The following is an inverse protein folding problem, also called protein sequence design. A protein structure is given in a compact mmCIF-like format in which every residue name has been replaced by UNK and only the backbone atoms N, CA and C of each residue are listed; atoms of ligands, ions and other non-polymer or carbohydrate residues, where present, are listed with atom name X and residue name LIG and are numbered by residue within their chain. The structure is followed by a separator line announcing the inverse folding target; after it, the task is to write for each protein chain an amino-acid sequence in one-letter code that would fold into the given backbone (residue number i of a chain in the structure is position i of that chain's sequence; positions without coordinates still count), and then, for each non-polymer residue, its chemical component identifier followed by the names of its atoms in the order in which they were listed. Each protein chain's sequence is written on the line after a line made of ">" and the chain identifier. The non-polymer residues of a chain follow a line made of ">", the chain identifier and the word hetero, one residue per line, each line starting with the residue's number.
data_IF_446931596128
#
_entry.id   IF_446931596128
#
_cell.length_a   1.000
_cell.length_b   1.000
_cell.length_c   1.000
_cell.angle_alpha   90.00
_cell.angle_beta   90.00
_cell.angle_gamma   90.00
#
_symmetry.space_group_name_H-M   'P 1'
#
loop_
_entity.id
_entity.type
_entity.pdbx_description
1 polymer ?
#
# COMPACT_ATOMS: atom_id res chain seq x y z
N UNK A 1 31.28 -10.32 -1.07
CA UNK A 1 30.69 -10.42 0.25
C UNK A 1 31.25 -9.60 1.47
N UNK A 2 31.36 -8.21 0.80
CA UNK A 2 31.94 -7.22 1.62
C UNK A 2 31.46 -7.66 3.17
N UNK A 3 32.24 -7.76 4.25
CA UNK A 3 32.44 -7.88 5.52
C UNK A 3 31.94 -6.63 5.74
N UNK A 4 31.10 -6.69 6.77
CA UNK A 4 30.17 -5.30 7.03
C UNK A 4 31.03 -5.12 8.76
N UNK A 5 31.76 -3.90 8.89
CA UNK A 5 32.68 -3.97 9.63
C UNK A 5 31.81 -3.76 11.28
N UNK A 6 31.35 -4.29 11.89
CA UNK A 6 30.42 -4.20 12.56
C UNK A 6 31.23 -4.34 14.12
N UNK A 7 31.75 -3.00 14.06
CA UNK A 7 32.17 -2.41 15.74
C UNK A 7 31.46 -2.56 16.86
N UNK A 8 32.27 -3.39 18.12
CA UNK A 8 31.63 -3.45 19.09
C UNK A 8 30.42 -2.21 19.57
N UNK A 9 30.82 -1.26 19.21
CA UNK A 9 29.95 0.69 19.56
C UNK A 9 29.26 0.68 18.59
N UNK A 10 29.05 -0.05 17.35
CA UNK A 10 27.81 -0.19 15.92
C UNK A 10 26.81 -1.56 16.74
N UNK A 11 27.51 -2.23 17.32
CA UNK A 11 26.38 -3.64 17.62
C UNK A 11 26.12 -2.51 19.19
N UNK A 12 26.57 -2.01 19.57
CA UNK A 12 26.06 -1.26 21.27
C UNK A 12 24.77 -0.22 20.73
N UNK A 13 24.99 0.28 20.17
CA UNK A 13 24.37 1.58 19.27
C UNK A 13 22.96 0.52 18.18
N UNK A 14 22.89 -0.40 17.77
CA UNK A 14 22.11 -0.90 16.83
C UNK A 14 20.97 -1.91 17.83
N UNK A 15 20.07 -1.55 17.61
CA UNK A 15 19.03 -2.23 18.45
C UNK A 15 17.96 -1.22 18.64
N UNK A 16 16.76 -2.00 18.79
CA UNK A 16 15.64 -0.91 19.53
C UNK A 16 15.66 -0.72 21.14
N UNK A 17 15.76 0.60 21.49
CA UNK A 17 15.90 0.85 22.97
C UNK A 17 14.74 1.24 23.43
N UNK A 18 14.22 0.62 24.51
CA UNK A 18 12.82 1.14 25.22
C UNK A 18 13.38 1.67 26.61
N UNK A 19 12.90 2.97 27.20
CA UNK A 19 12.66 3.00 28.32
C UNK A 19 12.81 2.14 29.45
N UNK A 20 11.51 1.72 29.11
CA UNK A 20 11.08 0.60 30.02
C UNK A 20 10.10 -0.48 29.46
N UNK A 21 10.06 -1.69 29.62
CA UNK A 21 9.78 -2.55 29.24
C UNK A 21 9.15 -3.73 29.94
N UNK A 22 7.77 -3.95 29.49
CA UNK A 22 6.90 -5.01 30.53
C UNK A 22 6.55 -5.71 29.35
N UNK A 23 7.02 -7.73 29.42
CA UNK A 23 6.58 -8.60 29.18
C UNK A 23 5.36 -8.89 29.09
N UNK A 24 5.06 -9.77 27.88
CA UNK A 24 3.57 -10.07 27.63
C UNK A 24 4.00 -11.40 27.17
N UNK A 25 3.22 -12.51 27.59
CA UNK A 25 2.86 -13.91 26.85
C UNK A 25 2.01 -14.44 26.26
N UNK A 26 1.37 -13.86 25.45
CA UNK A 26 0.58 -14.38 24.80
C UNK A 26 0.17 -14.47 23.51
N UNK A 27 -0.08 -15.47 22.83
CA UNK A 27 -0.36 -16.04 21.45
C UNK A 27 -1.84 -15.49 21.23
N UNK A 28 -2.76 -15.43 19.94
CA UNK A 28 -3.60 -15.18 19.31
C UNK A 28 -4.69 -16.79 20.05
N UNK A 29 -6.07 -16.78 20.67
CA UNK A 29 -6.30 -17.33 21.27
C UNK A 29 -7.51 -17.97 20.69
N UNK A 30 -7.47 -17.78 19.11
CA UNK A 30 -8.83 -18.42 18.74
C UNK A 30 -8.18 -18.86 17.01
N UNK A 31 -8.74 -19.59 16.33
CA UNK A 31 -9.20 -19.68 14.92
C UNK A 31 -8.59 -18.67 14.11
N UNK A 32 -8.50 -17.94 14.43
CA UNK A 32 -8.35 -16.79 13.55
C UNK A 32 -7.72 -17.16 12.43
N UNK A 33 -7.43 -16.68 11.37
CA UNK A 33 -5.96 -17.39 10.52
C UNK A 33 -5.05 -16.33 10.49
N UNK A 34 -5.29 -15.83 11.45
CA UNK A 34 -3.46 -14.98 11.65
C UNK A 34 -2.70 -15.29 13.10
N UNK A 35 -1.92 -15.89 13.50
CA UNK A 35 -1.14 -15.78 14.02
C UNK A 35 -0.24 -15.15 14.44
N UNK A 36 -0.74 -14.33 15.79
CA UNK A 36 -0.04 -13.40 16.10
C UNK A 36 0.82 -13.82 17.99
N UNK A 37 1.36 -13.24 18.07
CA UNK A 37 2.08 -12.89 19.45
C UNK A 37 2.17 -11.39 20.00
N UNK A 38 1.71 -11.41 21.13
CA UNK A 38 2.56 -10.06 21.84
C UNK A 38 3.37 -10.39 22.97
N UNK A 39 4.24 -9.47 22.57
CA UNK A 39 5.59 -9.95 23.17
C UNK A 39 5.70 -8.64 23.92
N UNK A 40 5.28 -7.95 24.21
CA UNK A 40 5.39 -6.52 25.70
C UNK A 40 4.50 -5.36 25.10
N UNK A 41 4.82 -4.62 26.50
CA UNK A 41 4.61 -3.02 26.21
C UNK A 41 6.32 -2.33 26.16
N UNK A 42 6.40 -1.48 25.92
CA UNK A 42 7.25 -0.83 25.36
C UNK A 42 7.50 1.13 26.01
N UNK A 43 7.91 1.65 26.69
CA UNK A 43 7.90 2.77 26.24
C UNK A 43 9.25 3.56 26.25
N UNK A 44 8.77 4.79 25.11
CA UNK A 44 10.16 5.42 24.73
C UNK A 44 10.68 6.04 25.48
N UNK A 45 11.82 6.49 25.30
CA UNK A 45 12.66 7.91 25.94
C UNK A 45 11.90 9.43 25.65
N UNK A 46 10.28 9.10 24.90
CA UNK A 46 10.13 10.65 24.73
C UNK A 46 8.60 10.25 25.26
N UNK A 47 8.69 9.23 25.85
CA UNK A 47 7.19 8.83 26.63
C UNK A 47 6.45 8.21 25.92
N UNK A 48 6.54 7.82 24.88
CA UNK A 48 5.84 7.07 23.82
C UNK A 48 4.91 5.59 24.12
N UNK A 49 4.41 5.46 23.98
CA UNK A 49 3.85 4.28 24.53
C UNK A 49 3.41 2.80 23.75
N UNK A 50 4.44 2.14 23.15
CA UNK A 50 4.03 0.94 22.15
C UNK A 50 3.77 -0.43 22.55
N UNK A 51 2.61 -1.23 21.98
CA UNK A 51 2.17 -2.61 21.81
C UNK A 51 3.29 -3.12 21.12
N UNK A 52 3.90 -4.04 21.40
CA UNK A 52 4.49 -5.08 20.62
C UNK A 52 3.82 -6.44 20.63
N UNK A 53 4.05 -6.80 18.78
CA UNK A 53 3.44 -7.96 18.49
C UNK A 53 4.78 -8.58 17.22
N UNK A 54 4.92 -9.98 17.70
CA UNK A 54 5.29 -10.79 16.91
C UNK A 54 4.10 -11.56 15.45
N UNK A 55 4.25 -11.81 14.19
CA UNK A 55 3.50 -12.31 13.13
C UNK A 55 4.36 -13.22 12.82
N UNK A 56 4.03 -14.59 11.87
CA UNK A 56 4.69 -14.92 10.82
C UNK A 56 4.21 -14.36 9.71
N UNK A 57 5.05 -14.09 8.57
CA UNK A 57 4.98 -14.01 7.19
C UNK A 57 5.15 -15.41 6.40
N UNK A 58 3.88 -15.60 6.22
CA UNK A 58 3.99 -17.03 5.26
C UNK A 58 4.66 -17.11 4.00
N UNK A 59 5.96 -17.79 3.95
CA UNK A 59 6.81 -17.91 2.75
C UNK A 59 5.97 -18.43 1.98
N UNK A 60 5.65 -17.52 0.60
CA UNK A 60 5.42 -17.70 -0.58
C UNK A 60 6.81 -17.93 -1.18
N UNK A 61 6.22 -19.37 -1.87
CA UNK A 61 7.56 -19.63 -2.68
C UNK A 61 8.08 -18.57 -3.92
N UNK A 62 7.26 -17.94 -4.04
CA UNK A 62 7.53 -16.47 -5.52
C UNK A 62 8.28 -15.29 -4.41
N UNK A 63 8.07 -14.78 -2.96
CA UNK A 63 8.32 -14.00 -1.91
C UNK A 63 9.61 -14.53 -1.19
N UNK A 64 10.66 -15.45 -1.58
CA UNK A 64 11.93 -15.04 -1.67
C UNK A 64 12.20 -13.29 -1.67
N UNK A 65 11.57 -12.67 -0.67
CA UNK A 65 11.77 -11.48 -0.05
C UNK A 65 13.56 -11.02 -0.87
N UNK A 66 13.66 -10.59 -1.78
CA UNK A 66 15.02 -10.50 -2.37
C UNK A 66 16.34 -9.92 -1.51
N UNK A 67 17.11 -10.47 -0.24
CA UNK A 67 17.91 -10.39 -0.34
C UNK A 67 18.44 -9.75 -0.95
N UNK A 68 18.92 -8.36 -0.50
CA UNK A 68 19.86 -7.30 -1.37
C UNK A 68 20.65 -7.35 -1.71
N UNK A 69 20.68 -8.48 -2.63
CA UNK A 69 21.95 -9.11 -3.38
C UNK A 69 21.69 -8.33 -4.71
N UNK A 70 22.78 -7.99 -5.54
CA UNK A 70 22.76 -7.76 -7.14
C UNK A 70 22.29 -9.04 -8.36
N UNK A 71 21.99 -10.52 -8.03
CA UNK A 71 21.42 -11.15 -8.46
C UNK A 71 19.79 -10.94 -8.42
N UNK A 72 19.13 -10.56 -7.57
CA UNK A 72 17.52 -10.20 -7.59
C UNK A 72 17.23 -8.95 -7.98
N UNK A 73 18.07 -8.13 -8.44
CA UNK A 73 17.90 -6.71 -8.78
C UNK A 73 17.53 -7.22 -10.63
N UNK A 74 18.64 -8.37 -10.86
CA UNK A 74 18.91 -8.64 -12.38
C UNK A 74 17.24 -9.41 -12.36
N UNK A 75 17.00 -10.44 -12.05
CA UNK A 75 16.08 -10.90 -12.06
C UNK A 75 14.33 -10.45 -12.21
N UNK A 76 14.57 -9.21 -11.40
CA UNK A 76 13.07 -8.27 -11.27
C UNK A 76 13.08 -7.36 -12.42
N UNK A 77 14.46 -7.04 -13.10
CA UNK A 77 14.13 -6.14 -14.41
C UNK A 77 14.15 -7.21 -15.08
N UNK A 78 13.55 -8.32 -14.79
CA UNK A 78 13.61 -9.36 -16.25
C UNK A 78 11.71 -9.74 -16.27
N UNK A 79 11.06 -9.10 -15.06
CA UNK A 79 9.76 -9.29 -15.34
C UNK A 79 8.95 -7.88 -15.84
N UNK A 80 8.02 -8.71 -16.18
CA UNK A 80 6.65 -7.56 -17.02
C UNK A 80 5.93 -6.97 -16.14
N UNK A 81 5.92 -5.84 -16.73
CA UNK A 81 4.41 -5.27 -16.23
C UNK A 81 3.07 -5.58 -15.55
N UNK A 82 2.76 -6.82 -16.58
CA UNK A 82 2.03 -7.96 -15.88
C UNK A 82 2.42 -8.97 -14.62
N UNK A 83 3.37 -9.35 -14.86
CA UNK A 83 3.83 -9.92 -13.48
C UNK A 83 3.83 -9.28 -12.25
N UNK A 84 4.34 -8.35 -12.24
CA UNK A 84 4.28 -7.11 -11.40
C UNK A 84 2.99 -6.88 -10.90
N UNK A 85 1.97 -6.76 -11.31
CA UNK A 85 0.24 -6.48 -11.04
C UNK A 85 0.16 -7.74 -10.89
N UNK A 86 0.21 -8.72 -10.91
CA UNK A 86 -0.38 -10.19 -10.06
C UNK A 86 0.39 -10.79 -9.00
N UNK A 87 1.78 -10.23 -9.29
CA UNK A 87 2.22 -10.15 -7.38
C UNK A 87 1.85 -9.39 -6.00
N UNK A 88 1.68 -8.12 -7.25
CA UNK A 88 0.89 -6.83 -6.19
C UNK A 88 -0.63 -7.20 -5.63
N UNK A 89 -1.11 -8.42 -6.59
CA UNK A 89 -2.16 -8.61 -6.06
C UNK A 89 -2.79 -9.56 -5.07
N UNK A 90 -1.80 -10.85 -5.11
CA UNK A 90 -1.42 -11.85 -4.25
C UNK A 90 -1.19 -11.50 -3.03
N UNK A 91 -0.06 -10.12 -2.75
CA UNK A 91 0.28 -9.67 -1.84
C UNK A 91 -1.16 -8.74 -1.34
N UNK A 92 -1.44 -8.00 -1.88
CA UNK A 92 -3.12 -7.20 -1.29
C UNK A 92 -3.74 -7.85 -0.49
N UNK A 93 -4.25 -9.39 -1.37
CA UNK A 93 -5.01 -10.43 -0.83
C UNK A 93 -4.75 -11.42 -0.02
N UNK A 94 -3.12 -11.31 0.34
CA UNK A 94 -2.95 -11.86 1.75
C UNK A 94 -3.85 -11.83 2.97
N UNK A 95 -4.19 -12.53 3.71
CA UNK A 95 -4.73 -12.44 4.90
C UNK A 95 -3.95 -11.46 6.10
N UNK A 96 -2.38 -11.85 5.77
CA UNK A 96 -1.87 -10.76 6.83
C UNK A 96 -1.52 -9.25 6.15
N UNK A 97 -2.72 -8.65 5.31
CA UNK A 97 -2.07 -7.26 4.72
C UNK A 97 -3.61 -7.04 5.51
N UNK A 98 -3.07 -5.71 6.37
CA UNK A 98 -4.29 -5.52 7.37
C UNK A 98 -3.77 -3.96 8.02
N UNK A 99 -4.55 -2.99 8.55
CA UNK A 99 -4.22 -2.55 9.00
C UNK A 99 -5.13 -2.63 10.86
N UNK A 100 -4.52 -1.51 11.88
CA UNK A 100 -4.93 -1.90 13.04
C UNK A 100 -6.06 -1.00 13.20
N UNK A 101 -7.23 -1.10 13.49
CA UNK A 101 -8.02 0.14 14.08
C UNK A 101 -7.79 0.34 15.34
N UNK A 102 -7.72 -0.58 16.15
CA UNK A 102 -8.73 -0.46 17.78
C UNK A 102 -7.59 -1.08 18.70
N UNK A 103 -7.06 -0.59 19.50
CA UNK A 103 -6.67 -1.78 20.46
C UNK A 103 -7.47 -2.21 21.68
N UNK A 104 -8.11 -2.54 22.66
CA UNK A 104 -8.86 -3.07 23.87
C UNK A 104 -8.06 -3.59 24.53
N UNK A 105 -7.89 -3.62 25.58
CA UNK A 105 -7.22 -3.80 26.63
C UNK A 105 -8.12 -3.75 28.33
N UNK A 106 -8.64 -5.04 28.60
CA UNK A 106 -9.75 -4.79 29.44
C UNK A 106 -10.89 -4.05 29.17
N UNK A 107 -11.43 -3.75 29.56
CA UNK A 107 -12.76 -2.60 29.50
C UNK A 107 -12.24 -1.25 28.62
N UNK A 108 -10.81 -1.28 28.51
CA UNK A 108 -10.62 0.21 28.37
C UNK A 108 -10.10 0.37 26.61
N UNK A 109 -10.49 1.13 25.47
CA UNK A 109 -10.35 1.18 24.05
C UNK A 109 -9.16 2.23 24.33
N UNK A 110 -7.85 2.47 23.64
CA UNK A 110 -6.99 2.98 23.32
C UNK A 110 -6.87 3.82 21.62
N UNK A 111 -6.92 4.76 21.65
CA UNK A 111 -6.28 5.57 20.38
C UNK A 111 -5.04 5.23 19.81
N UNK A 112 -4.82 4.67 18.15
CA UNK A 112 -3.60 4.49 17.80
C UNK A 112 -2.98 5.78 16.97
N UNK A 113 -1.93 6.12 17.67
CA UNK A 113 -1.41 7.45 16.69
C UNK A 113 -0.24 6.82 15.79
N UNK A 114 -0.09 5.81 16.01
CA UNK A 114 0.83 5.18 15.23
C UNK A 114 0.76 3.66 15.15
N UNK A 115 1.03 3.12 14.36
CA UNK A 115 1.13 2.05 13.19
C UNK A 115 2.30 1.19 12.56
N UNK A 116 3.35 0.31 12.50
CA UNK A 116 4.07 0.35 11.80
C UNK A 116 4.60 -1.39 11.86
N UNK A 117 4.28 -2.05 11.04
CA UNK A 117 4.62 -3.67 10.63
C UNK A 117 6.15 -3.54 9.70
N UNK A 118 7.08 -4.23 10.32
CA UNK A 118 8.82 -4.47 9.53
C UNK A 118 8.86 -5.94 9.54
N UNK A 119 9.58 -6.41 8.88
CA UNK A 119 10.32 -7.73 8.84
C UNK A 119 11.38 -7.47 10.24
N UNK A 120 11.60 -8.70 10.98
CA UNK A 120 12.88 -8.76 11.91
C UNK A 120 14.39 -8.29 11.08
N UNK A 121 14.80 -7.35 11.04
CA UNK A 121 16.32 -7.79 10.90
C UNK A 121 17.39 -8.16 11.96
N UNK A 122 18.81 -8.33 10.80
CA UNK A 122 19.55 -9.33 12.02
C UNK A 122 19.86 -8.49 13.46
N UNK A 123 19.37 -7.24 13.63
CA UNK A 123 20.15 -6.27 14.54
C UNK A 123 18.83 -6.69 15.66
N UNK A 124 17.42 -6.98 15.34
CA UNK A 124 16.35 -7.12 16.18
C UNK A 124 16.30 -8.72 17.17
N UNK A 125 17.30 -9.00 16.67
CA UNK A 125 17.67 -10.62 17.25
C UNK A 125 18.45 -10.08 18.91
N UNK A 126 19.11 -8.93 19.61
CA UNK A 126 19.87 -8.57 20.32
C UNK A 126 18.04 -7.59 20.88
N UNK A 127 17.19 -6.94 20.48
CA UNK A 127 16.31 -6.61 20.97
C UNK A 127 15.06 -7.61 21.72
N UNK A 128 14.67 -8.98 20.59
CA UNK A 128 14.17 -10.23 21.05
C UNK A 128 14.91 -10.52 22.43
N UNK A 129 16.20 -10.76 22.13
CA UNK A 129 17.11 -11.47 23.49
C UNK A 129 16.82 -10.36 24.86
N UNK A 130 16.62 -9.11 24.83
CA UNK A 130 16.59 -8.54 25.63
C UNK A 130 15.00 -8.81 26.63
N UNK A 131 14.09 -8.67 25.57
CA UNK A 131 12.95 -9.01 25.72
C UNK A 131 12.80 -10.46 26.68
N UNK A 132 13.35 -11.43 26.28
CA UNK A 132 13.70 -12.91 26.79
C UNK A 132 14.27 -12.88 28.19
N UNK A 133 15.07 -11.71 28.25
CA UNK A 133 15.83 -11.25 29.72
C UNK A 133 15.43 -10.80 30.73
N UNK A 134 14.06 -10.07 30.11
CA UNK A 134 13.18 -9.20 30.71
C UNK A 134 11.37 -10.13 31.24
N UNK A 135 11.87 -11.28 31.16
CA UNK A 135 10.48 -12.45 31.17
C UNK A 135 9.87 -12.72 29.91
N UNK A 136 10.17 -12.38 28.67
CA UNK A 136 9.06 -12.64 27.64
C UNK A 136 9.32 -14.44 27.64
N UNK A 137 8.31 -14.87 27.38
CA UNK A 137 8.01 -16.69 27.21
C UNK A 137 7.90 -16.90 25.43
N UNK A 138 8.42 -17.48 24.37
CA UNK A 138 7.76 -17.71 23.23
C UNK A 138 7.22 -19.19 23.44
N UNK A 139 6.07 -18.42 23.82
CA UNK A 139 4.69 -20.08 24.17
C UNK A 139 4.46 -20.78 22.77
N UNK A 140 4.15 -20.32 21.71
CA UNK A 140 4.21 -21.10 20.18
C UNK A 140 4.99 -21.14 19.12
N UNK A 141 5.97 -20.16 18.98
CA UNK A 141 6.81 -19.57 18.29
C UNK A 141 7.94 -20.16 18.30
N UNK A 142 8.44 -21.38 18.97
CA UNK A 142 9.87 -22.03 18.84
C UNK A 142 10.30 -22.72 17.33
N UNK A 143 8.77 -22.77 16.62
CA UNK A 143 9.38 -23.63 15.59
C UNK A 143 8.95 -21.95 14.05
N UNK A 144 8.94 -21.27 14.63
CA UNK A 144 9.19 -19.77 13.81
C UNK A 144 10.81 -19.71 13.26
N UNK A 145 10.47 -18.94 11.48
CA UNK A 145 11.77 -18.50 10.98
C UNK A 145 11.41 -17.63 11.41
N UNK A 146 13.00 -17.06 11.98
CA UNK A 146 13.32 -15.94 12.35
C UNK A 146 12.89 -14.75 11.44
N UNK A 147 13.56 -15.18 9.98
CA UNK A 147 13.67 -14.50 9.00
C UNK A 147 12.03 -14.06 7.61
N UNK A 148 11.33 -14.74 8.42
CA UNK A 148 10.00 -14.94 8.35
C UNK A 148 8.85 -14.46 9.37
N UNK A 149 9.37 -13.43 10.39
CA UNK A 149 9.11 -13.16 11.16
C UNK A 149 8.87 -11.23 10.89
N UNK A 150 7.53 -10.61 11.15
CA UNK A 150 7.38 -9.45 11.38
C UNK A 150 7.11 -9.13 12.82
N UNK A 151 7.87 -7.45 13.27
CA UNK A 151 7.68 -6.88 14.32
C UNK A 151 6.51 -5.74 14.02
N UNK A 152 5.47 -6.15 14.81
CA UNK A 152 4.12 -4.94 14.71
C UNK A 152 4.32 -4.08 15.95
N UNK A 153 4.44 -2.85 15.91
CA UNK A 153 4.85 -2.15 16.88
C UNK A 153 3.39 -1.11 16.59
N UNK A 154 2.29 -0.48 17.86
CA UNK A 154 1.61 0.35 18.16
C UNK A 154 1.82 1.02 18.78
N UNK A 155 1.82 2.32 18.73
CA UNK A 155 1.79 3.61 19.72
C UNK A 155 0.43 3.69 19.72
N UNK A 156 0.10 3.89 21.03
CA UNK A 156 -1.03 3.63 22.36
C UNK A 156 -0.88 5.36 22.61
N UNK A 157 -2.48 6.36 22.15
CA UNK A 157 -2.43 7.52 23.33
C UNK A 157 -2.61 6.87 25.03
N UNK A 158 -1.84 6.97 25.22
CA UNK A 158 -1.85 6.51 26.90
C UNK A 158 -0.88 6.37 27.65
N UNK A 159 -1.05 6.63 28.83
CA UNK A 159 0.11 6.63 30.11
C UNK A 159 0.66 5.40 30.39
N UNK A 160 1.85 5.64 30.84
CA UNK A 160 2.42 3.90 30.78
C UNK A 160 1.46 3.50 32.29
N UNK A 161 1.72 4.58 33.13
CA UNK A 161 1.04 3.69 34.76
C UNK A 161 0.09 3.42 35.03
N UNK A 162 -0.69 4.46 33.78
CA UNK A 162 -2.51 3.68 34.28
C UNK A 162 -2.09 2.29 33.36
N UNK A 163 -1.49 2.16 31.94
CA UNK A 163 -1.72 0.95 31.70
C UNK A 163 -1.22 -0.33 31.87
N UNK A 164 0.05 0.07 32.72
CA UNK A 164 0.92 -1.26 33.42
C UNK A 164 0.18 -1.54 34.59
N UNK A 165 -0.66 -0.50 35.20
CA UNK A 165 -1.62 -0.94 36.01
C UNK A 165 -3.32 -1.67 35.96
N UNK A 166 -3.67 -1.12 34.80
CA UNK A 166 -4.90 -2.00 34.18
C UNK A 166 -4.71 -3.54 34.08
N UNK A 167 -3.43 -3.66 33.37
CA UNK A 167 -2.59 -4.90 33.04
C UNK A 167 -2.52 -5.99 33.81
N UNK A 168 -3.54 -5.85 35.50
CA UNK A 168 -3.30 -7.00 36.44
C UNK A 168 -4.65 -8.02 35.78
N UNK A 169 -5.52 -7.42 34.67
CA UNK A 169 -6.62 -8.34 34.16
C UNK A 169 -6.63 -8.52 32.78
N UNK A 170 -5.38 -8.96 32.19
CA UNK A 170 -4.72 -9.69 31.16
C UNK A 170 -5.47 -10.41 30.13
N UNK A 171 -6.54 -10.78 30.60
CA UNK A 171 -7.29 -11.89 30.42
C UNK A 171 -8.02 -11.56 28.95
N UNK A 172 -8.06 -10.00 28.79
CA UNK A 172 -9.08 -9.16 27.87
C UNK A 172 -7.81 -7.97 26.54
N UNK A 173 -7.23 -9.17 26.10
CA UNK A 173 -6.32 -8.00 25.17
C UNK A 173 -7.23 -8.53 23.59
N UNK A 174 -7.60 -7.09 23.04
CA UNK A 174 -8.14 -7.42 21.69
C UNK A 174 -7.70 -6.57 20.81
N UNK A 175 -7.51 -6.68 19.59
CA UNK A 175 -7.12 -5.79 18.37
C UNK A 175 -8.31 -6.11 17.24
N UNK A 176 -8.71 -4.92 16.88
CA UNK A 176 -9.48 -4.94 15.68
C UNK A 176 -8.88 -4.54 14.83
N UNK A 177 -8.75 -5.79 13.67
CA UNK A 177 -7.97 -5.29 12.34
C UNK A 177 -8.99 -5.05 11.01
N UNK A 178 -8.52 -3.87 10.63
CA UNK A 178 -9.31 -3.59 9.41
C UNK A 178 -8.32 -4.07 8.17
N UNK A 179 -9.38 -4.77 7.31
CA UNK A 179 -8.56 -4.93 6.11
C UNK A 179 -8.66 -4.14 4.96
N UNK A 180 -7.45 -4.20 3.89
CA UNK A 180 -7.39 -3.12 2.85
C UNK A 180 -8.29 -3.93 1.44
N UNK A 181 -9.14 -2.90 0.91
CA UNK A 181 -9.78 -3.39 -0.22
C UNK A 181 -9.28 -4.64 -1.12
N UNK A 182 -9.86 -5.74 -1.34
CA UNK A 182 -9.13 -6.95 -1.85
C UNK A 182 -9.65 -6.55 -3.71
N UNK A 183 -8.44 -7.09 -4.67
CA UNK A 183 -8.03 -6.68 -6.03
C UNK A 183 -8.91 -8.47 -6.44
N UNK A 184 -9.82 -7.99 -7.20
CA UNK A 184 -10.38 -9.15 -7.39
C UNK A 184 -10.37 -9.01 -9.16
N UNK A 185 -9.30 -10.40 -9.68
CA UNK A 185 -8.79 -10.80 -10.87
C UNK A 185 -9.84 -10.79 -11.98
N UNK A 186 -9.70 -9.51 -13.29
CA UNK A 186 -11.29 -9.77 -14.23
C UNK A 186 -10.96 -10.47 -15.31
N UNK A 187 -9.30 -9.74 -16.22
CA UNK A 187 -8.89 -10.37 -16.90
C UNK A 187 -9.51 -10.00 -18.27
N UNK A 188 -10.40 -9.06 -18.45
CA UNK A 188 -11.19 -8.38 -19.77
C UNK A 188 -10.34 -7.71 -21.20
N UNK A 189 -10.16 -7.99 -21.52
CA UNK A 189 -9.89 -7.68 -22.66
C UNK A 189 -10.80 -6.75 -23.67
N UNK A 190 -10.71 -5.27 -23.89
CA UNK A 190 -11.40 -4.51 -25.01
C UNK A 190 -10.76 -3.75 -25.80
N UNK A 191 -10.79 -3.06 -26.80
CA UNK A 191 -10.91 -2.14 -27.95
C UNK A 191 -11.61 -1.09 -27.39
N UNK A 192 -10.98 0.05 -27.61
CA UNK A 192 -12.12 1.53 -27.03
C UNK A 192 -11.49 2.12 -28.16
N UNK A 193 -12.78 3.02 -28.53
CA UNK A 193 -12.43 4.31 -29.40
C UNK A 193 -12.67 5.04 -28.61
N UNK A 194 -11.18 6.50 -29.18
CA UNK A 194 -11.26 7.17 -28.51
C UNK A 194 -12.64 8.47 -29.18
N UNK A 195 -12.80 9.32 -28.22
CA UNK A 195 -14.46 10.03 -28.82
C UNK A 195 -13.01 11.57 -28.18
N UNK A 196 -14.02 12.45 -28.93
CA UNK A 196 -13.30 13.70 -28.44
C UNK A 196 -14.49 13.80 -27.42
N UNK A 197 -13.96 15.34 -26.43
CA UNK A 197 -14.53 15.63 -25.63
C UNK A 197 -15.85 16.36 -25.75
N UNK A 198 -16.18 16.87 -26.47
CA UNK A 198 -17.35 17.33 -27.20
C UNK A 198 -18.41 16.33 -28.03
N UNK A 199 -18.22 15.16 -28.19
CA UNK A 199 -19.08 14.43 -28.93
C UNK A 199 -20.10 14.01 -27.83
N UNK A 200 -21.24 13.82 -28.51
CA UNK A 200 -22.51 13.37 -27.30
C UNK A 200 -22.15 11.90 -26.70
N UNK A 201 -22.47 11.58 -25.62
CA UNK A 201 -21.59 10.48 -25.02
C UNK A 201 -23.06 9.58 -25.15
N UNK A 202 -22.46 8.33 -25.62
CA UNK A 202 -23.40 7.13 -25.74
C UNK A 202 -22.50 6.02 -24.85
N UNK A 203 -22.98 6.00 -23.62
CA UNK A 203 -22.41 4.97 -22.93
C UNK A 203 -22.35 3.24 -23.83
N UNK A 204 -20.87 2.93 -23.56
CA UNK A 204 -20.94 1.20 -24.04
C UNK A 204 -20.89 0.71 -23.48
N UNK A 205 -22.13 -0.92 -22.72
CA UNK A 205 -21.94 -1.54 -22.05
C UNK A 205 -21.53 -3.02 -22.53
N UNK A 206 -20.37 -2.91 -21.60
CA UNK A 206 -19.79 -4.23 -21.32
C UNK A 206 -20.02 -4.86 -19.90
N UNK A 207 -20.06 -6.38 -19.99
CA UNK A 207 -20.12 -7.24 -19.47
C UNK A 207 -18.63 -7.95 -18.56
N UNK A 208 -18.54 -7.67 -17.47
CA UNK A 208 -17.19 -8.31 -16.85
C UNK A 208 -17.48 -9.92 -16.41
N UNK A 209 -16.69 -11.05 -16.97
CA UNK A 209 -16.51 -12.45 -16.83
C UNK A 209 -17.01 -13.11 -15.77
N UNK A 210 -16.81 -12.29 -14.64
CA UNK A 210 -17.28 -12.73 -13.00
C UNK A 210 -18.38 -12.26 -12.81
N UNK A 211 -19.08 -12.39 -12.08
CA UNK A 211 -20.60 -12.35 -11.83
C UNK A 211 -21.48 -11.92 -13.15
N UNK A 212 -21.29 -11.74 -14.16
CA UNK A 212 -22.14 -10.90 -15.47
C UNK A 212 -21.67 -9.29 -15.18
N UNK A 213 -21.23 -9.16 -14.26
CA UNK A 213 -21.12 -7.57 -14.13
C UNK A 213 -21.12 -6.39 -15.39
N UNK A 214 -22.47 -5.47 -14.90
CA UNK A 214 -22.05 -4.81 -16.25
C UNK A 214 -21.58 -3.40 -15.69
N UNK A 215 -21.25 -3.18 -16.61
CA UNK A 215 -20.26 -1.56 -16.49
C UNK A 215 -20.23 -0.94 -17.75
N UNK A 216 -20.42 0.56 -18.07
CA UNK A 216 -20.66 1.35 -19.11
C UNK A 216 -19.31 2.17 -19.08
N UNK A 217 -18.89 2.13 -20.20
CA UNK A 217 -17.78 3.16 -20.33
C UNK A 217 -18.32 4.41 -21.47
N UNK A 218 -18.01 5.99 -20.66
CA UNK A 218 -19.04 7.00 -20.99
C UNK A 218 -18.49 7.16 -22.24
N UNK A 219 -16.86 7.89 -21.98
CA UNK A 219 -16.03 8.16 -23.27
C UNK A 219 -14.60 7.89 -23.02
N UNK A 220 -13.95 8.13 -23.73
CA UNK A 220 -12.39 7.62 -23.95
C UNK A 220 -11.94 8.94 -24.60
N UNK A 221 -11.02 9.67 -24.18
CA UNK A 221 -10.19 10.59 -24.81
C UNK A 221 -8.45 11.08 -24.55
N UNK A 222 -8.25 11.83 -24.95
CA UNK A 222 -7.11 12.12 -25.19
C UNK A 222 -7.02 13.30 -23.82
N UNK A 223 -5.99 13.13 -22.95
CA UNK A 223 -5.63 13.78 -21.68
C UNK A 223 -4.15 14.81 -21.81
N UNK A 224 -4.12 15.94 -21.49
CA UNK A 224 -2.92 16.50 -22.43
C UNK A 224 -2.54 16.88 -20.45
N UNK A 225 -1.13 16.54 -20.01
CA UNK A 225 -1.20 16.48 -19.11
C UNK A 225 -0.13 17.89 -18.80
N UNK A 226 -0.02 18.44 -19.69
CA UNK A 226 0.88 19.69 -19.97
C UNK A 226 -0.10 20.91 -19.96
N UNK A 227 -1.15 20.41 -20.24
CA UNK A 227 -2.09 21.64 -20.22
C UNK A 227 -2.79 22.46 -18.90
N UNK A 228 -2.21 23.39 -18.35
CA UNK A 228 -2.70 23.89 -16.77
C UNK A 228 -1.04 23.79 -16.05
N UNK A 229 0.13 23.41 -16.62
CA UNK A 229 1.19 23.23 -16.14
C UNK A 229 1.71 24.55 -15.39
N UNK A 230 1.60 25.38 -16.45
CA UNK A 230 2.01 27.22 -16.19
C UNK A 230 1.14 27.87 -15.04
N UNK A 231 -0.34 27.91 -14.77
CA UNK A 231 -1.19 28.24 -14.38
C UNK A 231 -1.41 27.38 -12.56
N UNK A 232 -0.81 26.61 -12.66
CA UNK A 232 -0.09 25.73 -11.09
C UNK A 232 0.80 25.76 -10.80
N UNK A 233 1.93 26.49 -11.09
CA UNK A 233 3.40 27.10 -10.65
C UNK A 233 2.93 28.78 -10.50
N UNK A 234 2.21 29.09 -10.84
CA UNK A 234 1.59 30.35 -10.71
C UNK A 234 0.40 30.42 -9.38
N UNK A 235 0.44 29.93 -8.85
CA UNK A 235 -0.68 29.52 -7.68
C UNK A 235 -0.10 30.21 -6.75
N UNK A 236 -1.18 31.38 -5.78
CA UNK A 236 -0.78 32.93 -4.99
C UNK A 236 -0.22 31.39 -4.02
N UNK A 237 -1.18 30.33 -3.30
CA UNK A 237 -0.91 29.66 -2.48
C UNK A 237 0.70 28.98 -2.29
N UNK A 238 1.20 28.53 -3.21
CA UNK A 238 2.25 27.82 -3.20
C UNK A 238 3.55 29.37 -3.79
N UNK A 239 2.98 30.01 -4.20
CA UNK A 239 4.05 31.42 -4.05
C UNK A 239 4.62 32.36 -3.17
N UNK A 240 3.43 31.64 -2.19
CA UNK A 240 3.70 31.85 -0.85
C UNK A 240 4.36 31.24 0.61
N UNK A 241 3.90 29.74 0.10
CA UNK A 241 4.73 28.76 0.68
C UNK A 241 6.13 28.18 0.36
N UNK A 242 6.81 28.80 -0.73
CA UNK A 242 8.39 27.70 -1.73
C UNK A 242 8.55 29.72 -2.21
N UNK A 243 9.76 29.56 -1.93
CA UNK A 243 10.58 30.85 -2.52
C UNK A 243 10.88 30.91 -3.81
N UNK A 244 11.09 31.76 -4.27
CA UNK A 244 11.05 31.84 -6.40
C UNK A 244 12.15 30.75 -6.47
N UNK A 245 13.67 30.62 -6.19
CA UNK A 245 14.42 30.21 -6.58
C UNK A 245 13.88 28.12 -6.66
N UNK A 246 12.98 28.04 -4.71
CA UNK A 246 12.47 26.59 -4.82
C UNK A 246 11.66 26.38 -5.78
N UNK A 247 10.64 27.13 -6.24
CA UNK A 247 9.96 26.94 -7.20
C UNK A 247 10.37 26.59 -8.46
N UNK A 248 11.46 27.43 -9.11
CA UNK A 248 12.10 26.99 -10.44
C UNK A 248 12.21 25.66 -10.23
N UNK A 249 13.26 25.29 -8.81
CA UNK A 249 13.81 23.87 -9.24
C UNK A 249 12.62 22.85 -9.12
N UNK A 250 11.47 23.30 -8.18
CA UNK A 250 10.07 22.16 -8.57
C UNK A 250 9.48 22.30 -10.00
N UNK A 251 9.47 22.88 -10.52
CA UNK A 251 8.93 22.84 -12.22
C UNK A 251 9.82 22.61 -12.90
N UNK A 252 11.49 22.50 -12.61
CA UNK A 252 12.25 21.98 -13.63
C UNK A 252 12.19 20.05 -13.50
N UNK A 253 11.80 19.89 -11.54
CA UNK A 253 12.20 18.85 -11.51
C UNK A 253 10.31 17.87 -11.90
N UNK A 254 9.41 18.38 -12.10
CA UNK A 254 8.37 18.52 -12.28
C UNK A 254 7.79 17.72 -14.42
N UNK A 255 8.96 19.19 -14.88
CA UNK A 255 9.15 18.82 -15.72
C UNK A 255 9.66 17.92 -16.67
N UNK A 256 10.94 17.14 -15.95
CA UNK A 256 11.93 16.35 -16.00
C UNK A 256 10.91 14.56 -16.04
N UNK A 257 10.15 15.30 -15.01
CA UNK A 257 9.16 13.87 -15.03
C UNK A 257 8.20 13.97 -15.52
N UNK A 258 7.83 14.87 -16.18
CA UNK A 258 6.34 14.71 -17.22
C UNK A 258 6.84 14.07 -18.51
N UNK A 259 8.39 14.84 -18.78
CA UNK A 259 8.50 14.52 -20.34
C UNK A 259 8.78 12.87 -20.54
N UNK A 260 9.44 11.93 -19.37
CA UNK A 260 9.58 10.78 -18.97
C UNK A 260 7.96 10.10 -18.79
N UNK A 261 7.48 10.96 -18.52
CA UNK A 261 6.17 9.90 -18.56
C UNK A 261 4.54 10.21 -19.93
N UNK A 262 5.10 11.37 -20.15
CA UNK A 262 3.96 11.73 -21.29
C UNK A 262 5.02 12.74 -22.02
N UNK A 263 6.19 12.68 -23.00
CA UNK A 263 6.77 13.52 -23.88
C UNK A 263 5.74 14.68 -24.44
N UNK A 264 6.24 15.67 -24.34
CA UNK A 264 5.53 17.18 -24.82
C UNK A 264 5.16 16.91 -26.28
N UNK A 265 3.96 17.04 -26.50
CA UNK A 265 2.69 16.36 -28.06
C UNK A 265 2.41 14.92 -27.71
N UNK A 266 2.65 14.38 -26.82
CA UNK A 266 1.88 13.17 -26.31
C UNK A 266 1.04 13.29 -25.56
N UNK A 267 -0.40 12.45 -25.31
CA UNK A 267 -1.26 12.19 -24.66
C UNK A 267 -1.90 11.09 -24.17
N UNK A 268 -2.06 11.20 -22.94
CA UNK A 268 -2.76 9.75 -22.24
C UNK A 268 -4.10 9.77 -22.24
N UNK A 269 -4.54 8.44 -22.68
CA UNK A 269 -5.67 8.45 -22.29
C UNK A 269 -6.46 8.08 -21.69
N UNK A 270 -7.66 9.05 -21.44
CA UNK A 270 -8.39 9.16 -19.88
C UNK A 270 -9.68 7.75 -20.17
N UNK A 271 -10.13 7.37 -19.58
CA UNK A 271 -11.61 6.24 -19.98
C UNK A 271 -12.27 6.59 -18.65
N UNK A 272 -13.46 7.26 -18.61
CA UNK A 272 -14.73 7.34 -18.10
C UNK A 272 -15.75 6.56 -18.40
N UNK A 273 -15.89 6.04 -17.04
CA UNK A 273 -16.61 4.84 -16.93
C UNK A 273 -17.47 4.84 -15.71
N UNK A 274 -18.72 4.29 -15.90
CA UNK A 274 -19.55 4.16 -14.49
C UNK A 274 -20.09 2.90 -13.88
N UNK A 275 -20.32 1.99 -12.93
CA UNK A 275 -20.81 1.08 -12.46
C UNK A 275 -22.11 1.28 -11.53
N UNK A 276 -22.77 0.48 -11.21
CA UNK A 276 -24.00 0.19 -10.20
C UNK A 276 -23.70 0.72 -9.00
N UNK A 277 -22.52 -0.32 -8.58
CA UNK A 277 -21.91 -0.27 -7.43
C UNK A 277 -20.70 0.49 -6.83
N UNK A 278 -20.71 1.99 -7.94
CA UNK A 278 -19.57 2.34 -7.79
C UNK A 278 -17.70 1.64 -7.90
N UNK A 279 -17.84 0.55 -8.31
CA UNK A 279 -16.39 -0.50 -7.89
C UNK A 279 -15.29 0.78 -9.33
N UNK A 280 -14.47 0.47 -8.04
CA UNK A 280 -13.08 0.92 -8.82
C UNK A 280 -12.25 -0.03 -9.77
N UNK A 281 -12.45 0.43 -11.18
CA UNK A 281 -11.87 -0.68 -12.30
C UNK A 281 -10.15 -0.69 -12.21
N UNK A 282 -9.42 -1.23 -12.38
CA UNK A 282 -7.45 -0.79 -12.99
C UNK A 282 -8.01 -1.37 -14.63
N UNK A 283 -7.72 -0.38 -15.71
CA UNK A 283 -7.23 -0.25 -16.90
C UNK A 283 -5.84 -0.13 -17.06
N UNK A 284 -5.34 -1.21 -18.11
CA UNK A 284 -4.12 -1.13 -18.50
C UNK A 284 -3.94 -1.18 -20.00
N UNK A 285 -3.37 -1.16 -20.37
CA UNK A 285 -3.13 -0.94 -21.64
C UNK A 285 -2.17 -1.96 -22.59
N UNK A 286 -2.61 -3.08 -23.24
CA UNK A 286 -1.13 -3.91 -23.44
C UNK A 286 -0.25 -3.80 -23.81
N UNK A 287 0.19 -2.41 -24.30
CA UNK A 287 1.83 -2.09 -24.45
C UNK A 287 2.49 -2.13 -23.20
N UNK A 288 1.56 -1.38 -22.00
CA UNK A 288 2.50 -1.37 -21.19
C UNK A 288 2.68 -2.62 -20.19
N UNK A 289 1.55 -3.15 -19.72
CA UNK A 289 1.48 -5.00 -19.77
C UNK A 289 2.74 -5.32 -20.12
N UNK A 290 2.99 -5.24 -21.62
CA UNK A 290 4.17 -5.87 -21.94
C UNK A 290 5.46 -5.53 -21.83
N UNK A 291 5.76 -4.66 -21.03
CA UNK A 291 7.26 -3.58 -20.95
C UNK A 291 7.81 -4.41 -19.88
N UNK A 292 9.06 -4.43 -19.81
CA UNK A 292 9.94 -4.83 -18.77
C UNK A 292 9.57 -3.51 -17.64
N UNK A 293 9.42 -4.21 -16.43
CA UNK A 293 9.29 -2.90 -14.93
C UNK A 293 10.98 -2.61 -15.20
N UNK A 294 10.44 -0.63 -15.19
CA UNK A 294 10.90 0.06 -15.07
C UNK A 294 11.97 0.50 -13.63
N UNK A 295 12.93 0.40 -13.43
CA UNK A 295 13.04 0.88 -12.29
C UNK A 295 13.51 2.20 -11.66
N UNK A 296 13.06 2.94 -12.30
CA UNK A 296 12.96 4.58 -12.30
C UNK A 296 12.31 5.04 -11.08
N UNK A 297 12.56 4.41 -9.94
CA UNK A 297 11.96 5.17 -8.75
C UNK A 297 11.06 5.97 -8.57
N UNK A 298 10.43 6.96 -9.10
CA UNK A 298 9.42 7.67 -8.89
C UNK A 298 8.03 7.50 -9.71
N UNK A 299 7.37 7.55 -9.09
CA UNK A 299 5.95 7.61 -9.91
C UNK A 299 5.17 8.65 -9.29
N UNK A 300 4.50 9.66 -10.76
CA UNK A 300 3.76 10.73 -10.71
C UNK A 300 2.46 10.21 -10.99
N UNK A 301 1.78 9.91 -9.93
CA UNK A 301 0.21 10.11 -9.55
C UNK A 301 -0.88 10.91 -9.57
N UNK A 302 -1.38 11.00 -11.09
CA UNK A 302 -2.46 12.15 -11.16
C UNK A 302 -3.43 11.73 -11.24
N UNK A 303 -3.86 13.04 -9.92
CA UNK A 303 -5.53 12.66 -9.77
C UNK A 303 -6.36 13.50 -11.07
N UNK A 304 -6.57 12.78 -11.60
CA UNK A 304 -8.03 12.92 -12.59
C UNK A 304 -9.15 12.91 -11.59
N UNK A 305 -10.24 13.74 -11.82
CA UNK A 305 -11.54 13.60 -11.73
C UNK A 305 -12.35 13.98 -12.72
N UNK A 306 -12.98 12.76 -13.29
CA UNK A 306 -14.31 13.33 -14.07
C UNK A 306 -14.89 15.14 -13.89
N UNK A 307 -15.53 15.60 -14.73
CA UNK A 307 -16.02 16.70 -14.63
C UNK A 307 -17.54 17.06 -13.67
N UNK A 308 -17.96 15.81 -13.78
CA UNK A 308 -19.32 15.45 -13.67
C UNK A 308 -19.31 13.93 -12.60
N UNK A 309 -20.33 14.20 -12.10
CA UNK A 309 -20.14 13.56 -10.38
C UNK A 309 -21.09 12.29 -10.94
N UNK A 310 -21.65 12.02 -12.14
CA UNK A 310 -22.39 11.44 -12.43
C UNK A 310 -22.69 10.66 -14.16
N UNK A 311 -22.73 9.63 -14.49
CA UNK A 311 -21.90 9.46 -15.99
C UNK A 311 -23.67 8.88 -16.58
N UNK A 312 -23.78 8.56 -17.78
CA UNK A 312 -24.58 8.35 -18.50
C UNK A 312 -26.11 7.96 -18.52
N UNK A 313 -25.89 6.80 -17.37
CA UNK A 313 -26.41 5.54 -16.51
C UNK A 313 -27.19 6.24 -15.34
N UNK A 314 -26.02 7.36 -14.79
CA UNK A 314 -26.97 7.94 -13.52
C UNK A 314 -26.09 7.32 -12.38
N UNK A 315 -24.86 6.41 -12.74
CA UNK A 315 -24.22 5.65 -11.61
C UNK A 315 -22.88 6.92 -11.63
N UNK A 316 -22.42 6.75 -10.42
CA UNK A 316 -21.34 7.39 -9.86
C UNK A 316 -20.19 7.10 -11.48
N UNK A 317 -19.67 8.37 -12.18
CA UNK A 317 -18.29 8.25 -12.92
C UNK A 317 -17.27 8.40 -12.08
N UNK A 318 -16.64 7.55 -13.00
CA UNK A 318 -15.26 7.17 -12.57
C UNK A 318 -14.07 7.60 -13.61
N UNK A 319 -13.04 8.08 -13.20
CA UNK A 319 -11.60 8.00 -14.46
C UNK A 319 -10.75 7.84 -14.35
N UNK A 320 -10.13 6.76 -15.32
CA UNK A 320 -8.73 6.23 -15.24
C UNK A 320 -7.95 6.51 -16.21
N UNK A 321 -6.23 6.67 -16.11
CA UNK A 321 -5.58 7.07 -16.72
C UNK A 321 -4.59 6.16 -17.41
N UNK A 322 -4.48 5.97 -18.37
CA UNK A 322 -3.92 4.62 -18.96
C UNK A 322 -2.31 5.29 -18.98
N UNK A 323 -1.31 4.26 -18.86
CA UNK A 323 0.20 4.74 -18.42
C UNK A 323 0.79 4.87 -19.67
N UNK A 324 0.29 4.61 -20.96
CA UNK A 324 0.97 4.35 -22.32
C UNK A 324 0.77 6.42 -22.85
N UNK A 325 1.38 6.94 -23.33
CA UNK A 325 1.35 7.73 -24.15
C UNK A 325 1.32 7.56 -25.61
N UNK A 326 -0.04 8.33 -25.82
CA UNK A 326 -0.17 8.00 -27.91
C UNK A 326 -0.01 9.85 -28.45
N UNK A 327 -0.02 9.38 -30.01
CA UNK A 327 -0.27 10.31 -31.03
C UNK A 327 -1.70 10.75 -30.77
N UNK A 328 -1.83 12.11 -31.28
CA UNK A 328 -2.88 13.23 -31.21
C UNK A 328 -3.96 12.82 -32.20
N UNK A 329 -3.85 11.63 -33.35
CA UNK A 329 -4.45 11.12 -34.46
C UNK A 329 -4.89 9.61 -33.31
N UNK A 330 -4.66 9.39 -32.80
CA UNK A 330 -4.50 7.55 -32.05
C UNK A 330 -6.25 7.79 -32.18
N UNK A 331 -6.37 6.69 -33.09
CA UNK A 331 -8.30 6.13 -33.37
C UNK A 331 -8.92 5.42 -31.87
N UNK A 332 -8.09 4.40 -31.31
CA UNK A 332 -8.31 3.58 -30.64
C UNK A 332 -7.20 2.87 -29.73
N UNK A 333 -7.79 2.73 -28.56
CA UNK A 333 -6.94 1.70 -27.69
C UNK A 333 -7.31 0.28 -27.40
N UNK A 334 -6.28 -0.52 -27.10
CA UNK A 334 -6.55 -1.93 -26.39
C UNK A 334 -6.07 -2.14 -25.04
N UNK A 335 -7.26 -2.30 -24.18
CA UNK A 335 -7.11 -2.27 -22.68
C UNK A 335 -7.65 -3.46 -22.23
N UNK A 336 -6.93 -3.68 -21.22
CA UNK A 336 -7.22 -4.73 -20.67
C UNK A 336 -7.70 -4.44 -19.28
N UNK A 337 -8.85 -4.92 -18.57
CA UNK A 337 -9.28 -4.41 -17.21
C UNK A 337 -8.93 -5.89 -16.37
N UNK A 338 -7.35 -5.49 -15.83
CA UNK A 338 -6.91 -6.57 -14.68
C UNK A 338 -7.53 -7.02 -13.33
N UNK A 339 -8.28 -6.14 -12.82
CA UNK A 339 -9.16 -6.41 -11.08
C UNK A 339 -9.46 -5.58 -11.49
N UNK A 340 -11.04 -5.48 -10.53
CA UNK A 340 -11.58 -4.56 -9.70
C UNK A 340 -11.70 -4.45 -8.20
N UNK A 341 -11.42 -3.49 -7.36
CA UNK A 341 -11.04 -3.19 -5.84
C UNK A 341 -12.86 -3.37 -5.54
N UNK A 342 -12.87 -4.47 -4.56
CA UNK A 342 -13.95 -4.79 -3.71
C UNK A 342 -13.36 -4.26 -2.15
N UNK A 343 -14.61 -3.41 -1.58
CA UNK A 343 -14.22 -2.88 -0.43
C UNK A 343 -14.58 -3.67 0.69
N UNK A 344 -13.65 -4.78 1.89
CA UNK A 344 -14.06 -5.47 2.87
C UNK A 344 -15.03 -4.54 3.58
N UNK A 345 -15.61 -5.31 3.82
CA UNK A 345 -16.83 -5.13 4.89
C UNK A 345 -17.22 -5.50 6.64
N UNK A 346 -16.20 -6.33 6.48
CA UNK A 346 -16.26 -7.11 7.93
C UNK A 346 -14.70 -6.55 8.39
N UNK A 347 -14.76 -6.13 9.83
CA UNK A 347 -13.31 -6.03 10.59
C UNK A 347 -12.63 -7.71 11.14
N UNK A 348 -11.75 -8.07 11.61
CA UNK A 348 -11.11 -9.12 12.36
C UNK A 348 -10.94 -8.85 13.80
N UNK A 349 -11.10 -9.42 14.37
CA UNK A 349 -11.05 -9.24 15.84
C UNK A 349 -9.56 -10.28 16.27
N UNK A 350 -8.39 -10.41 16.78
CA UNK A 350 -7.61 -10.93 17.31
C UNK A 350 -7.46 -10.75 18.97
N UNK A 351 -7.89 -11.65 19.31
CA UNK A 351 -7.98 -11.94 21.05
C UNK A 351 -6.56 -12.90 21.60
N UNK A 352 -6.27 -11.87 22.42
CA UNK A 352 -4.66 -12.94 23.08
C UNK A 352 -5.40 -13.09 24.45
#
# INVERSE_FOLDING_TARGET
>A
MEMVDLSIGKLLSCGRKYAEYFPLNRGTQDEAELEMQLIGLAKEEDGSVKLLLLEPFEKNESDAFPTRTRSVITKRQQLTQIARRLEEERYQNNPGNYFIKQVQIADNIYDITESRIGMLEAEDVFFLRGCLQQGWEPQTMTDWVFDLLGLCEITLDADWEELVGAITSWEKVSITLGQYSKRIPVKKKMTLNITGQSEDIKAKKYVLPQEGYPIWIDRVYLYDPWEGEEERFSDPELLECFSQEMLEELKEQNERQMERICPKGKYLPLIEYESEDNRQLEFFDEHYLSQPISCSGKTVDFLVRPDQERGTMGYPLRGELLQTPVDADCGSICVEVLFYWEAQKEDRIAKF
#
